data_IF_093154211322
#
_entry.id   IF_093154211322
#
_cell.length_a   1.000
_cell.length_b   1.000
_cell.length_c   1.000
_cell.angle_alpha   90.00
_cell.angle_beta   90.00
_cell.angle_gamma   90.00
#
_symmetry.space_group_name_H-M   'P 1'
#
loop_
_entity.id
_entity.type
_entity.pdbx_description
1 polymer ?
#
# COMPACT_ATOMS: atom_id res chain seq x y z
N UNK A 1 -9.81 9.94 17.23
CA UNK A 1 -9.48 10.80 15.97
C UNK A 1 -8.90 10.75 15.52
N UNK A 2 -9.10 10.50 13.69
CA UNK A 2 -7.83 10.70 13.14
C UNK A 2 -7.90 11.97 12.79
N UNK A 3 -5.89 12.60 12.85
CA UNK A 3 -5.60 13.74 12.39
C UNK A 3 -5.51 14.16 11.00
N UNK A 4 -6.26 15.23 11.16
CA UNK A 4 -6.04 15.91 9.76
C UNK A 4 -4.57 16.05 8.90
N UNK A 5 -4.04 15.47 9.40
CA UNK A 5 -2.33 15.90 9.04
C UNK A 5 -1.51 14.54 8.86
N UNK A 6 -2.45 13.26 8.91
CA UNK A 6 -2.56 12.12 8.62
C UNK A 6 -1.55 11.76 7.46
N UNK A 7 -0.19 11.47 6.83
CA UNK A 7 0.78 10.72 6.00
C UNK A 7 0.92 9.64 5.53
N UNK A 8 0.54 9.79 4.22
CA UNK A 8 0.52 8.70 3.46
C UNK A 8 1.42 8.56 2.37
N UNK A 9 2.17 7.46 1.42
CA UNK A 9 2.76 6.78 1.15
C UNK A 9 2.35 5.85 0.16
N UNK A 10 2.62 5.83 -1.32
CA UNK A 10 2.34 4.21 -1.95
C UNK A 10 3.59 4.31 -3.32
N UNK A 11 3.80 2.89 -3.11
CA UNK A 11 4.50 2.57 -4.28
C UNK A 11 3.62 1.48 -5.10
N UNK A 12 4.11 1.91 -6.59
CA UNK A 12 3.32 0.66 -7.45
C UNK A 12 4.31 -0.08 -8.39
N UNK A 13 3.66 -1.70 -8.29
CA UNK A 13 4.44 -2.33 -9.24
C UNK A 13 3.85 -2.39 -10.31
N UNK A 14 4.97 -2.75 -11.41
CA UNK A 14 3.80 -3.51 -12.53
C UNK A 14 3.68 -2.31 -13.33
N UNK A 15 2.42 -2.31 -14.21
CA UNK A 15 2.00 -1.89 -15.65
C UNK A 15 1.47 -0.39 -15.30
N UNK A 16 1.20 0.07 -16.69
CA UNK A 16 0.04 1.83 -16.63
C UNK A 16 -0.77 1.13 -15.77
N UNK A 17 -1.72 0.64 -15.77
CA UNK A 17 -3.04 -0.15 -15.18
C UNK A 17 -2.68 0.34 -13.55
N UNK A 18 -1.79 -0.33 -13.17
CA UNK A 18 -1.65 0.13 -11.76
C UNK A 18 -1.52 1.25 -11.21
N UNK A 19 -0.02 2.10 -12.21
CA UNK A 19 0.12 3.60 -11.86
C UNK A 19 -1.38 4.06 -11.82
N UNK A 20 -2.24 4.10 -13.03
CA UNK A 20 -3.79 4.64 -13.07
C UNK A 20 -4.01 4.60 -11.52
N UNK A 21 -4.37 3.49 -10.74
CA UNK A 21 -5.38 2.81 -10.23
C UNK A 21 -4.43 4.04 -8.97
N UNK A 22 -3.18 3.68 -8.97
CA UNK A 22 -2.45 4.10 -7.49
C UNK A 22 -2.84 5.87 -7.53
N UNK A 23 -3.11 6.33 -8.47
CA UNK A 23 -2.96 8.25 -8.69
C UNK A 23 -4.36 8.20 -8.38
N UNK A 24 -5.05 7.06 -8.28
CA UNK A 24 -6.99 7.76 -8.35
C UNK A 24 -6.73 7.59 -6.46
N UNK A 25 -6.51 6.46 -5.88
CA UNK A 25 -5.90 6.39 -4.72
C UNK A 25 -5.28 7.15 -3.65
N UNK A 26 -4.60 8.23 -4.39
CA UNK A 26 -3.95 8.86 -3.96
C UNK A 26 -4.90 10.29 -3.90
N UNK A 27 -5.29 10.16 -5.08
CA UNK A 27 -6.64 11.80 -5.28
C UNK A 27 -7.61 11.59 -3.93
N UNK A 28 -8.14 10.62 -3.84
CA UNK A 28 -9.11 10.15 -3.42
C UNK A 28 -8.45 10.55 -1.34
N UNK A 29 -7.37 9.94 -1.07
CA UNK A 29 -7.27 10.45 0.38
C UNK A 29 -6.44 11.49 0.64
N UNK A 30 -6.17 12.21 -0.37
CA UNK A 30 -5.99 13.86 -0.25
C UNK A 30 -7.34 14.60 -0.48
N UNK A 31 -8.34 14.11 -1.04
CA UNK A 31 -9.30 14.89 -0.67
C UNK A 31 -9.93 14.80 0.66
N UNK A 32 -9.61 13.38 1.40
CA UNK A 32 -9.92 13.15 3.05
C UNK A 32 -9.39 13.30 3.70
N UNK A 33 -8.04 14.64 3.74
CA UNK A 33 -7.17 15.40 4.26
C UNK A 33 -6.03 14.48 4.59
N UNK A 34 -5.83 13.49 3.92
CA UNK A 34 -4.16 12.39 3.86
C UNK A 34 -3.33 14.13 3.20
N UNK A 35 -2.07 13.79 3.31
CA UNK A 35 -0.85 14.74 2.75
C UNK A 35 -0.11 13.72 2.48
N UNK A 36 0.01 13.39 0.75
CA UNK A 36 1.30 12.38 0.59
C UNK A 36 2.67 12.87 0.38
N UNK A 37 3.08 12.00 0.39
CA UNK A 37 4.91 11.91 0.68
C UNK A 37 5.72 10.89 -0.11
N UNK A 38 6.48 11.26 -0.09
CA UNK A 38 7.25 10.32 -1.03
C UNK A 38 7.39 8.51 -0.05
N UNK A 39 7.59 7.70 -1.14
CA UNK A 39 7.76 6.19 -0.95
C UNK A 39 9.24 6.37 0.77
N UNK A 40 10.18 7.00 0.39
CA UNK A 40 11.28 6.97 1.38
C UNK A 40 11.19 7.90 2.64
N UNK A 41 10.08 8.55 2.46
CA UNK A 41 10.03 9.61 3.64
C UNK A 41 8.91 8.91 4.78
N UNK A 42 9.33 9.14 6.06
CA UNK A 42 8.12 8.92 7.04
C UNK A 42 6.70 8.86 6.62
N UNK A 43 5.86 8.36 6.73
CA UNK A 43 4.53 8.22 6.92
C UNK A 43 4.01 7.39 7.99
N UNK A 44 2.52 8.05 7.81
CA UNK A 44 1.44 7.01 8.78
C UNK A 44 0.90 6.14 8.49
N UNK A 45 0.77 5.54 6.88
CA UNK A 45 0.64 4.34 6.41
C UNK A 45 1.23 4.56 4.83
N UNK A 46 1.40 3.52 4.70
CA UNK A 46 1.94 2.98 3.12
C UNK A 46 1.08 2.06 2.52
N UNK A 47 1.20 2.54 1.51
CA UNK A 47 0.44 2.10 0.59
C UNK A 47 1.22 1.18 -0.43
N UNK A 48 1.02 -0.32 -0.92
CA UNK A 48 1.72 -0.83 -1.72
C UNK A 48 0.32 -1.37 -3.15
N UNK A 49 1.11 -1.14 -4.38
CA UNK A 49 -0.20 -1.43 -5.23
C UNK A 49 0.25 -2.68 -6.09
N UNK A 50 0.10 -3.83 -5.90
CA UNK A 50 1.23 -4.66 -6.64
C UNK A 50 0.66 -5.22 -7.65
N UNK A 51 1.57 -6.20 -8.65
CA UNK A 51 1.43 -7.06 -9.54
C UNK A 51 1.88 -7.87 -9.43
N UNK A 52 1.21 -9.28 -9.87
CA UNK A 52 1.88 -10.78 -9.35
C UNK A 52 2.03 -11.42 -10.78
N UNK A 53 2.55 -10.92 -11.96
CA UNK A 53 3.09 -11.10 -12.96
C UNK A 53 4.46 -11.56 -13.35
N UNK A 54 5.68 -11.96 -11.85
CA UNK A 54 6.33 -12.85 -12.31
C UNK A 54 6.79 -12.77 -10.31
N UNK A 55 7.46 -13.34 -10.01
CA UNK A 55 8.27 -13.87 -8.90
C UNK A 55 8.87 -12.79 -8.47
N UNK A 56 9.74 -12.31 -9.15
CA UNK A 56 10.29 -11.14 -8.61
C UNK A 56 9.66 -9.93 -8.09
N UNK A 57 8.74 -9.18 -8.90
CA UNK A 57 7.60 -9.02 -8.10
C UNK A 57 6.90 -9.19 -6.75
N UNK A 58 6.94 -10.49 -6.82
CA UNK A 58 6.42 -10.50 -5.26
C UNK A 58 7.69 -10.44 -4.12
N UNK A 59 8.70 -11.15 -4.69
CA UNK A 59 9.96 -10.96 -4.15
C UNK A 59 10.17 -9.66 -3.39
N UNK A 60 9.88 -8.49 -4.85
CA UNK A 60 10.29 -6.94 -4.72
C UNK A 60 9.04 -6.54 -3.65
N UNK A 61 7.91 -6.73 -3.67
CA UNK A 61 6.84 -6.35 -2.34
C UNK A 61 7.55 -6.99 -1.17
N UNK A 62 7.73 -7.98 -0.87
CA UNK A 62 8.38 -8.75 0.29
C UNK A 62 9.31 -7.74 0.97
N UNK A 63 10.40 -7.51 0.23
CA UNK A 63 11.92 -6.63 0.56
C UNK A 63 11.37 -5.39 0.78
N UNK A 64 10.61 -4.42 0.35
CA UNK A 64 10.02 -2.93 0.60
C UNK A 64 8.73 -3.15 1.84
N UNK A 65 8.07 -4.44 2.14
CA UNK A 65 7.80 -4.59 3.38
C UNK A 65 8.33 -4.27 4.21
N UNK A 66 9.37 -5.64 4.54
CA UNK A 66 10.62 -5.96 5.34
C UNK A 66 11.21 -4.36 5.64
N UNK A 67 11.88 -3.52 4.54
CA UNK A 67 12.32 -2.58 4.76
C UNK A 67 11.51 -1.24 5.66
N UNK A 68 10.04 -0.90 5.47
CA UNK A 68 9.57 -0.29 5.87
C UNK A 68 9.05 -0.80 7.41
N UNK A 69 8.95 -1.98 7.43
CA UNK A 69 8.99 -2.52 9.08
C UNK A 69 9.57 -2.34 9.75
N UNK A 70 10.89 -2.32 9.33
CA UNK A 70 12.19 -2.23 10.13
C UNK A 70 12.64 -0.43 10.15
N UNK A 71 12.20 0.37 9.60
CA UNK A 71 12.30 1.55 9.65
C UNK A 71 11.26 2.36 10.06
N UNK A 72 10.67 1.91 10.07
CA UNK A 72 8.79 2.92 10.73
C UNK A 72 7.85 1.56 11.41
N UNK A 73 8.16 0.99 12.07
CA UNK A 73 7.83 0.07 12.66
C UNK A 73 6.45 -0.01 13.54
N UNK A 74 5.97 1.66 13.31
CA UNK A 74 4.24 2.06 14.02
C UNK A 74 3.41 2.22 12.59
N UNK A 75 4.14 2.30 11.68
CA UNK A 75 3.20 2.82 10.60
C UNK A 75 2.96 1.69 10.08
N UNK A 76 1.05 1.63 9.39
CA UNK A 76 0.30 0.86 8.88
C UNK A 76 0.75 0.68 7.87
N UNK A 77 1.21 -0.83 7.31
CA UNK A 77 1.53 -1.34 5.79
C UNK A 77 -0.02 -2.12 5.10
N UNK A 78 -0.46 -1.45 4.28
CA UNK A 78 -1.52 -1.73 3.51
C UNK A 78 -0.94 -2.46 1.73
N UNK A 79 -1.48 -3.31 1.68
CA UNK A 79 -1.07 -4.24 0.06
C UNK A 79 -2.09 -4.41 -0.44
N UNK A 80 -2.37 -3.95 -1.90
CA UNK A 80 -3.55 -4.45 -2.58
C UNK A 80 -2.86 -4.95 -4.13
N UNK A 81 -3.50 -4.69 -4.69
CA UNK A 81 -3.57 -4.92 -6.69
C UNK A 81 -3.23 -7.26 -6.06
N UNK A 82 -2.93 -7.31 -7.59
CA UNK A 82 -2.89 -8.74 -7.51
C UNK A 82 -2.25 -9.53 -7.14
N UNK A 83 -1.11 -9.23 -6.66
CA UNK A 83 -0.97 -10.02 -5.29
C UNK A 83 -1.53 -10.58 -4.55
N UNK A 84 -2.03 -8.98 -3.91
CA UNK A 84 -3.18 -9.01 -2.66
C UNK A 84 -4.45 -9.99 -3.16
N UNK A 85 -4.88 -10.09 -4.09
CA UNK A 85 -5.55 -10.72 -4.62
C UNK A 85 -5.62 -12.22 -4.98
N UNK A 86 -4.38 -12.48 -5.43
CA UNK A 86 -4.03 -14.20 -5.40
C UNK A 86 -3.49 -14.81 -4.34
N UNK A 87 -3.18 -13.96 -3.60
CA UNK A 87 -2.18 -14.63 -1.80
C UNK A 87 -1.98 -13.52 -0.98
N UNK A 88 -3.55 -13.54 -0.69
CA UNK A 88 -3.61 -12.77 0.47
C UNK A 88 -3.55 -13.31 1.47
N UNK A 89 -3.50 -14.49 2.23
CA UNK A 89 -2.78 -15.17 3.47
C UNK A 89 -1.72 -14.96 3.49
N UNK A 90 -1.12 -15.08 2.35
CA UNK A 90 0.96 -15.15 2.45
C UNK A 90 1.22 -13.55 2.70
N UNK A 91 0.57 -12.47 2.42
CA UNK A 91 0.65 -11.24 2.37
C UNK A 91 0.86 -11.20 3.95
N UNK A 92 -0.63 -11.42 4.51
CA UNK A 92 -1.35 -11.19 5.67
C UNK A 92 -0.20 -11.48 6.91
N UNK A 93 0.57 -13.01 6.44
CA UNK A 93 1.70 -13.14 6.82
C UNK A 93 2.70 -12.78 7.40
N UNK A 94 3.39 -11.95 6.80
CA UNK A 94 4.28 -10.90 6.81
C UNK A 94 4.47 -10.16 7.82
N UNK A 95 5.51 -9.61 8.49
CA UNK A 95 5.38 -8.88 9.65
C UNK A 95 5.15 -7.41 9.14
N UNK A 96 4.77 -6.86 9.46
CA UNK A 96 4.57 -5.63 9.72
C UNK A 96 2.94 -5.07 8.67
N UNK A 97 2.96 -6.00 7.81
CA UNK A 97 1.39 -6.23 7.02
C UNK A 97 0.17 -5.51 7.67
N UNK A 98 -0.59 -4.61 8.13
CA UNK A 98 -1.78 -4.16 9.09
C UNK A 98 -2.88 -4.43 8.13
N UNK A 99 -3.30 -4.85 6.87
CA UNK A 99 -3.98 -4.63 6.17
C UNK A 99 -3.76 -5.22 4.68
N UNK A 100 -4.51 -6.04 4.29
CA UNK A 100 -4.39 -6.49 3.03
C UNK A 100 -5.98 -6.14 2.35
N UNK A 101 -6.18 -5.87 0.87
CA UNK A 101 -7.00 -5.15 0.49
C UNK A 101 -6.87 -5.73 -1.31
N UNK A 102 -8.03 -6.81 -1.14
CA UNK A 102 -8.45 -7.31 -2.60
C UNK A 102 -8.82 -6.29 -3.94
N UNK A 103 -8.84 -6.76 -5.27
CA UNK A 103 -9.20 -6.22 -5.86
C UNK A 103 -10.62 -5.98 -6.00
N UNK A 104 -11.38 -5.99 -5.59
CA UNK A 104 -12.58 -6.06 -5.07
C UNK A 104 -13.34 -4.62 -4.25
N UNK A 105 -12.15 -4.66 -3.24
CA UNK A 105 -12.17 -2.95 -2.49
C UNK A 105 -11.15 -2.38 -2.80
N UNK A 106 -10.28 -2.38 -3.75
CA UNK A 106 -9.40 -1.46 -4.14
C UNK A 106 -9.39 0.09 -4.38
N UNK A 107 -11.19 0.18 -4.50
CA UNK A 107 -11.44 1.29 -4.77
C UNK A 107 -12.29 2.22 -3.51
N UNK A 108 -13.02 0.85 -2.69
CA UNK A 108 -13.28 1.49 -1.54
C UNK A 108 -12.17 2.21 -0.56
N UNK A 109 -12.04 3.85 -0.66
CA UNK A 109 -11.13 4.21 -0.05
C UNK A 109 -11.37 4.41 1.68
N UNK A 110 -12.27 3.98 1.97
CA UNK A 110 -12.24 4.20 3.67
C UNK A 110 -11.27 3.17 4.23
N UNK A 111 -11.11 2.08 3.40
CA UNK A 111 -10.13 0.45 3.80
C UNK A 111 -8.76 1.38 3.79
N UNK A 112 -8.27 2.18 3.33
CA UNK A 112 -6.61 2.66 3.59
C UNK A 112 -6.22 3.40 4.75
N UNK A 113 -7.44 4.02 5.71
CA UNK A 113 -7.23 5.04 6.73
C UNK A 113 -8.30 4.47 7.80
#
# INVERSE_FOLDING_TARGET
MSSPYQKFAYHTFGCKVNFADSCMIARELVKKGLSEVNINDEADIYILNTCSVTENADNKAKKIIKKLNLKYPDSKIIVTGCYAQLKPQEISELKGVTKVIGMNDKFNFEEYY
#
